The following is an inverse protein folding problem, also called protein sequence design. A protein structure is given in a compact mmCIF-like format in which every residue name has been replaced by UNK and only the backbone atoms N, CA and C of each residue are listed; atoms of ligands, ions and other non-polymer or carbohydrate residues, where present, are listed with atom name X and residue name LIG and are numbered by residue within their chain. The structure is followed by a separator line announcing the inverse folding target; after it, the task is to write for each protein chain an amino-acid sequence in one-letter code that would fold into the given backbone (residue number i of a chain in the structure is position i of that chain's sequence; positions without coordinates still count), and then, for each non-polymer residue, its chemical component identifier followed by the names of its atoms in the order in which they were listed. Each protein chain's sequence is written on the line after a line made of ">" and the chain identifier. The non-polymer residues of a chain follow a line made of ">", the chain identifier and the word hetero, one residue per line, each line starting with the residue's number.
data_IF_029535698066
#
_entry.id   IF_029535698066
#
_cell.length_a   1.000
_cell.length_b   1.000
_cell.length_c   1.000
_cell.angle_alpha   90.00
_cell.angle_beta   90.00
_cell.angle_gamma   90.00
#
_symmetry.space_group_name_H-M   'P 1'
#
loop_
_entity.id
_entity.type
_entity.pdbx_description
1 polymer ?
#
# COMPACT_ATOMS: atom_id res chain seq x y z
N UNK A 1 -4.28 31.28 42.56
CA UNK A 1 -2.69 30.93 42.73
C UNK A 1 -2.00 29.88 41.61
N UNK A 2 -1.07 31.09 40.82
CA UNK A 2 -0.16 30.52 40.24
C UNK A 2 1.23 31.21 40.91
N UNK A 3 2.07 30.21 40.83
CA UNK A 3 2.91 28.93 39.76
C UNK A 3 3.67 28.05 40.42
N UNK A 4 4.09 27.14 39.54
CA UNK A 4 5.61 26.99 39.05
C UNK A 4 5.61 25.90 37.99
N UNK A 5 5.98 25.72 36.69
CA UNK A 5 6.73 26.10 35.79
C UNK A 5 7.78 25.28 36.07
N UNK A 6 8.15 24.74 35.11
CA UNK A 6 9.83 24.00 34.24
C UNK A 6 9.92 23.81 32.79
N UNK A 7 10.19 24.82 32.08
CA UNK A 7 10.50 24.43 30.62
C UNK A 7 12.09 23.67 30.46
N UNK A 8 12.60 23.83 29.19
CA UNK A 8 12.83 23.35 28.34
C UNK A 8 14.15 22.70 28.52
N UNK A 9 14.65 21.59 27.64
CA UNK A 9 15.70 21.39 26.77
C UNK A 9 16.42 21.62 25.73
N UNK A 10 16.98 22.80 25.42
CA UNK A 10 17.21 22.93 24.12
C UNK A 10 18.80 22.40 23.72
N UNK A 11 18.86 22.16 22.67
CA UNK A 11 20.01 22.52 21.71
C UNK A 11 21.89 22.37 22.46
N UNK A 12 22.10 21.08 21.38
CA UNK A 12 23.77 20.82 22.00
C UNK A 12 24.26 21.02 20.44
N UNK A 13 24.29 22.15 19.78
CA UNK A 13 25.20 22.68 18.58
C UNK A 13 26.15 22.63 19.39
N UNK A 14 27.62 22.13 19.22
CA UNK A 14 29.15 22.31 19.35
C UNK A 14 29.74 22.75 18.07
N UNK A 15 29.94 23.69 17.71
CA UNK A 15 31.01 24.07 16.88
C UNK A 15 32.84 24.69 17.48
N UNK A 16 33.52 24.50 16.48
CA UNK A 16 35.12 24.86 16.85
C UNK A 16 36.14 23.64 17.02
N UNK A 17 37.26 23.39 16.84
CA UNK A 17 38.18 24.58 15.93
C UNK A 17 38.95 24.29 15.42
N UNK A 18 39.62 25.41 14.58
CA UNK A 18 40.47 25.58 13.68
C UNK A 18 41.98 25.53 14.30
N UNK A 19 43.21 24.72 13.20
CA UNK A 19 44.63 25.31 13.32
C UNK A 19 44.95 24.46 12.43
N UNK A 20 46.01 24.86 11.32
CA UNK A 20 46.93 25.69 10.62
C UNK A 20 48.31 25.05 10.22
N UNK A 21 48.27 24.44 9.35
CA UNK A 21 49.34 24.69 8.28
C UNK A 21 50.94 23.79 8.85
N UNK A 22 51.24 22.73 7.91
CA UNK A 22 52.95 22.95 7.75
C UNK A 22 53.13 22.76 6.12
N UNK A 23 54.01 23.61 5.23
CA UNK A 23 53.91 23.82 4.09
C UNK A 23 55.63 22.50 3.69
N UNK A 24 55.56 21.82 2.80
CA UNK A 24 56.66 21.28 2.19
C UNK A 24 56.45 21.36 0.50
N UNK A 25 57.19 21.60 -0.11
CA UNK A 25 57.43 21.85 -1.22
C UNK A 25 57.68 20.49 -2.56
N UNK A 26 57.87 21.81 -3.46
CA UNK A 26 57.47 21.09 -4.97
C UNK A 26 58.35 19.73 -5.46
N UNK A 27 57.65 18.97 -6.25
CA UNK A 27 58.35 18.19 -7.38
C UNK A 27 57.29 18.07 -8.50
N UNK A 28 57.55 18.94 -9.12
CA UNK A 28 56.85 19.00 -10.24
C UNK A 28 57.43 17.48 -11.60
N UNK A 29 56.02 16.72 -11.87
CA UNK A 29 56.21 15.33 -12.29
C UNK A 29 54.95 14.91 -13.44
N UNK A 30 55.43 15.73 -14.44
CA UNK A 30 54.38 15.68 -15.60
C UNK A 30 54.63 14.43 -15.84
N UNK A 31 53.18 13.58 -15.57
CA UNK A 31 52.51 12.38 -16.14
C UNK A 31 51.75 12.73 -17.31
N UNK A 32 51.98 11.98 -18.67
CA UNK A 32 51.16 12.26 -19.40
C UNK A 32 49.38 11.53 -19.01
N UNK A 33 48.05 12.25 -19.45
CA UNK A 33 47.55 11.48 -19.33
C UNK A 33 47.12 9.90 -19.71
N UNK A 34 47.05 9.36 -19.48
CA UNK A 34 46.80 7.79 -20.49
C UNK A 34 44.97 8.06 -20.42
N UNK A 35 44.44 8.32 -21.74
CA UNK A 35 42.74 8.71 -21.73
C UNK A 35 42.20 7.39 -21.38
N UNK A 36 41.37 7.34 -20.07
CA UNK A 36 40.64 6.18 -19.55
C UNK A 36 39.63 6.69 -20.47
N UNK A 37 39.40 5.45 -21.56
CA UNK A 37 38.35 5.00 -22.29
C UNK A 37 37.32 5.16 -21.20
N UNK A 38 36.15 6.13 -21.91
CA UNK A 38 34.74 5.87 -21.13
C UNK A 38 34.20 4.55 -21.15
N UNK A 39 33.97 4.43 -19.54
CA UNK A 39 33.25 3.23 -19.34
C UNK A 39 31.96 3.18 -19.31
N UNK A 40 31.33 2.47 -20.63
CA UNK A 40 29.66 3.11 -20.49
C UNK A 40 28.89 2.86 -19.39
N UNK A 41 28.28 3.22 -19.00
CA UNK A 41 27.34 2.91 -17.71
C UNK A 41 26.66 1.73 -17.96
N UNK A 42 26.56 1.01 -16.79
CA UNK A 42 26.08 -0.34 -16.69
C UNK A 42 24.79 -0.21 -17.10
N UNK A 43 24.03 -0.75 -18.01
CA UNK A 43 22.08 -0.73 -17.74
C UNK A 43 21.86 -1.28 -16.72
N UNK A 44 20.62 -0.24 -16.33
CA UNK A 44 20.37 -0.69 -14.90
C UNK A 44 19.84 -2.51 -15.16
N UNK A 45 19.77 -2.94 -14.57
CA UNK A 45 19.18 -4.17 -14.34
C UNK A 45 17.59 -4.10 -14.27
N UNK A 46 17.05 -4.58 -14.89
CA UNK A 46 15.65 -5.24 -14.97
C UNK A 46 15.42 -5.43 -13.68
N UNK A 47 14.94 -4.39 -13.04
CA UNK A 47 14.17 -5.60 -11.77
C UNK A 47 12.55 -5.59 -12.69
N UNK A 48 12.34 -7.29 -12.28
CA UNK A 48 11.55 -7.43 -12.66
C UNK A 48 10.42 -7.61 -11.32
N UNK A 49 9.74 -6.95 -11.41
CA UNK A 49 8.90 -6.77 -9.56
C UNK A 49 8.02 -8.07 -10.16
N UNK A 50 8.39 -8.93 -9.06
CA UNK A 50 7.05 -9.61 -8.80
C UNK A 50 5.75 -9.74 -8.72
N UNK A 51 5.11 -10.14 -9.83
CA UNK A 51 3.47 -9.73 -9.72
C UNK A 51 2.91 -10.05 -8.11
N UNK A 52 2.45 -8.93 -7.37
CA UNK A 52 2.13 -9.45 -6.37
C UNK A 52 0.80 -10.48 -6.42
N UNK A 53 1.07 -11.29 -5.22
CA UNK A 53 0.00 -12.83 -5.97
C UNK A 53 -1.81 -12.10 -5.66
N UNK A 54 -2.22 -12.64 -6.57
CA UNK A 54 -3.88 -11.53 -6.28
C UNK A 54 -4.64 -11.82 -4.97
N UNK A 55 -4.45 -12.65 -4.48
CA UNK A 55 -4.45 -13.29 -2.49
C UNK A 55 -4.36 -11.91 -1.83
N UNK A 56 -3.33 -11.34 -2.20
CA UNK A 56 -2.33 -10.49 -1.60
C UNK A 56 -3.18 -9.16 -1.97
N UNK A 57 -2.99 -8.82 -3.45
CA UNK A 57 -3.42 -7.42 -3.62
C UNK A 57 -5.38 -7.69 -2.88
N UNK A 58 -6.25 -8.83 -3.39
CA UNK A 58 -7.28 -8.37 -2.55
C UNK A 58 -7.27 -8.31 -0.88
N UNK A 59 -6.35 -8.73 -0.04
CA UNK A 59 -5.99 -8.46 1.20
C UNK A 59 -5.73 -6.86 1.52
N UNK A 60 -4.95 -6.33 0.31
CA UNK A 60 -4.55 -5.01 0.70
C UNK A 60 -5.89 -4.04 -0.04
N UNK A 61 -6.40 -4.39 -0.73
CA UNK A 61 -8.02 -3.96 -1.17
C UNK A 61 -8.61 -4.11 -0.16
N UNK A 62 -9.40 -4.81 0.85
CA UNK A 62 -10.17 -5.17 1.75
C UNK A 62 -10.05 -4.10 3.04
N UNK A 63 -8.62 -4.09 3.52
CA UNK A 63 -7.94 -3.47 4.46
C UNK A 63 -8.04 -2.34 4.33
N UNK A 64 -7.46 -1.44 3.23
CA UNK A 64 -7.33 -0.24 3.24
C UNK A 64 -8.86 -0.04 2.73
N UNK A 65 -9.78 -0.44 2.26
CA UNK A 65 -11.30 -0.53 1.99
C UNK A 65 -11.94 0.41 3.00
N UNK A 66 -11.88 -0.85 4.01
CA UNK A 66 -12.31 -1.30 5.20
C UNK A 66 -12.46 0.24 6.27
N UNK A 67 -10.79 0.59 6.23
CA UNK A 67 -10.54 1.37 7.20
C UNK A 67 -11.14 3.14 6.44
N UNK A 68 -10.94 2.91 4.86
CA UNK A 68 -11.47 4.26 4.11
C UNK A 68 -13.23 4.38 4.72
N UNK A 69 -13.72 3.28 4.40
CA UNK A 69 -15.14 3.17 4.61
C UNK A 69 -15.58 3.29 6.45
N UNK A 70 -15.01 3.30 6.97
CA UNK A 70 -15.12 3.39 8.66
C UNK A 70 -14.21 4.89 8.67
N UNK A 71 -13.60 5.53 8.21
CA UNK A 71 -13.17 6.80 8.56
C UNK A 71 -14.41 7.82 8.34
N UNK A 72 -14.31 8.98 8.75
CA UNK A 72 -15.69 9.96 8.55
C UNK A 72 -14.67 10.95 8.07
N UNK A 73 -15.86 11.11 6.77
CA UNK A 73 -15.19 11.84 5.06
C UNK A 73 -14.58 10.73 4.24
N UNK A 74 -14.45 9.64 4.40
CA UNK A 74 -13.52 8.43 3.20
C UNK A 74 -14.59 8.26 2.09
N UNK A 75 -15.32 8.64 1.85
CA UNK A 75 -16.36 8.18 0.66
C UNK A 75 -15.31 8.15 -0.60
N UNK A 76 -14.79 9.67 -0.39
CA UNK A 76 -13.99 9.77 -2.16
C UNK A 76 -12.78 8.88 -1.86
N UNK A 77 -12.12 8.41 -0.44
CA UNK A 77 -10.99 7.78 -0.95
C UNK A 77 -11.73 6.22 -0.69
N UNK A 78 -12.47 5.58 -0.51
CA UNK A 78 -13.47 4.19 -0.53
C UNK A 78 -13.43 4.47 -2.40
N UNK A 79 -13.82 5.67 -2.72
CA UNK A 79 -14.54 5.62 -4.48
C UNK A 79 -13.34 5.23 -5.19
N UNK A 80 -11.79 5.85 -4.85
CA UNK A 80 -10.64 5.99 -5.73
C UNK A 80 -10.42 4.89 -5.16
N UNK A 81 -10.08 3.63 -4.36
CA UNK A 81 -9.72 2.66 -4.26
C UNK A 81 -10.50 1.66 -4.79
N UNK A 82 -11.52 1.55 -5.05
CA UNK A 82 -13.13 1.17 -5.72
C UNK A 82 -12.54 1.13 -7.13
N UNK A 83 -11.93 2.08 -7.85
CA UNK A 83 -11.43 2.94 -8.92
C UNK A 83 -10.07 2.20 -9.47
N UNK A 84 -9.20 1.63 -8.26
CA UNK A 84 -7.81 1.35 -8.55
C UNK A 84 -8.46 -0.03 -8.67
N UNK A 85 -8.80 -0.79 -7.77
CA UNK A 85 -8.46 -2.04 -7.43
C UNK A 85 -9.69 -3.37 -7.85
N UNK A 86 -10.76 -2.36 -8.31
CA UNK A 86 -11.57 -2.82 -9.46
C UNK A 86 -11.89 -2.64 -10.62
N UNK A 87 -12.12 -4.07 -11.36
CA UNK A 87 -13.09 -3.46 -12.89
C UNK A 87 -14.17 -2.68 -13.26
N UNK A 88 -14.10 -1.99 -14.18
CA UNK A 88 -15.12 -0.98 -14.42
C UNK A 88 -16.36 -1.66 -14.42
N UNK A 89 -16.25 -3.12 -15.11
CA UNK A 89 -17.53 -3.76 -14.98
C UNK A 89 -18.02 -4.06 -13.75
N UNK A 90 -17.23 -4.63 -12.73
CA UNK A 90 -18.04 -4.80 -11.42
C UNK A 90 -18.43 -3.94 -11.07
N UNK A 91 -17.49 -2.42 -10.77
CA UNK A 91 -18.17 -1.57 -10.21
C UNK A 91 -19.35 -0.80 -10.61
N UNK A 92 -20.02 -1.11 -12.16
CA UNK A 92 -20.89 -1.08 -12.54
C UNK A 92 -22.00 -2.21 -11.59
N UNK A 93 -21.89 -3.06 -12.09
CA UNK A 93 -22.78 -4.21 -11.32
C UNK A 93 -23.04 -4.11 -9.86
N UNK A 94 -21.66 -3.51 -8.94
CA UNK A 94 -22.06 -3.29 -7.42
C UNK A 94 -22.94 -1.92 -7.67
N UNK A 95 -22.92 -1.16 -8.19
CA UNK A 95 -23.58 0.36 -8.23
C UNK A 95 -25.00 -0.42 -8.75
N UNK A 96 -25.50 -1.43 -9.15
CA UNK A 96 -26.67 -1.49 -9.56
C UNK A 96 -27.19 -2.11 -8.56
N UNK A 97 -26.42 -3.37 -7.92
CA UNK A 97 -26.97 -3.83 -6.75
C UNK A 97 -27.16 -2.95 -5.49
N UNK A 98 -26.29 -2.39 -5.00
CA UNK A 98 -26.42 -0.96 -4.29
C UNK A 98 -27.44 -0.22 -4.37
N UNK A 99 -27.84 0.03 -5.37
CA UNK A 99 -29.37 0.63 -5.33
C UNK A 99 -30.46 0.16 -5.26
N UNK A 100 -30.08 -1.33 -5.52
CA UNK A 100 -31.35 -1.94 -5.32
C UNK A 100 -31.62 -2.91 -3.79
N UNK A 101 -30.25 -2.51 -2.68
CA UNK A 101 -29.99 -3.50 -1.80
C UNK A 101 -29.79 -2.39 -0.08
N UNK A 102 -29.72 -1.27 -0.86
CA UNK A 102 -28.89 0.26 0.22
C UNK A 102 -27.99 -0.32 1.53
N UNK A 103 -26.94 -1.35 0.51
CA UNK A 103 -26.03 -1.90 1.68
C UNK A 103 -24.93 -1.45 0.57
N UNK A 104 -23.90 -1.47 1.03
CA UNK A 104 -22.30 -1.93 0.77
C UNK A 104 -22.43 -3.07 -0.05
N UNK A 105 -21.74 -2.75 -1.42
CA UNK A 105 -21.67 -4.14 -2.57
C UNK A 105 -20.49 -4.74 -2.73
N UNK A 106 -19.47 -4.18 -1.77
CA UNK A 106 -17.87 -4.75 -1.52
C UNK A 106 -18.28 -5.49 -0.57
N UNK A 107 -18.87 -4.94 0.77
CA UNK A 107 -19.03 -5.77 1.59
C UNK A 107 -19.96 -6.86 1.89
N UNK A 108 -21.26 -6.84 0.65
CA UNK A 108 -22.77 -7.09 0.86
C UNK A 108 -23.42 -6.80 2.21
N UNK A 109 -23.22 -5.46 2.58
CA UNK A 109 -23.87 -5.55 4.44
C UNK A 109 -23.88 -4.15 4.48
N UNK A 110 -24.75 -4.01 5.07
CA UNK A 110 -25.26 -1.85 5.94
C UNK A 110 -24.04 -1.58 6.70
N UNK A 111 -23.54 -2.32 7.30
CA UNK A 111 -22.83 -2.05 8.34
C UNK A 111 -21.15 -2.16 8.00
N UNK A 112 -20.10 -1.56 8.71
CA UNK A 112 -18.69 -1.84 8.38
C UNK A 112 -18.28 -2.89 9.43
N UNK A 113 -17.36 -3.98 8.83
CA UNK A 113 -16.71 -5.55 9.60
C UNK A 113 -15.90 -4.70 10.44
N UNK A 114 -15.41 -5.50 11.77
CA UNK A 114 -15.00 -4.94 12.63
C UNK A 114 -13.12 -5.77 12.37
N UNK A 115 -13.29 -7.10 11.65
CA UNK A 115 -11.80 -7.48 11.03
C UNK A 115 -12.56 -8.78 9.89
N UNK A 116 -11.46 -8.79 9.19
CA UNK A 116 -11.74 -9.65 8.24
C UNK A 116 -10.52 -10.72 8.11
N UNK A 117 -10.45 -11.76 7.24
CA UNK A 117 -9.37 -12.71 6.53
C UNK A 117 -9.39 -12.97 5.30
N UNK A 118 -8.48 -12.48 4.84
CA UNK A 118 -8.55 -13.55 3.02
C UNK A 118 -7.19 -14.25 2.99
N UNK A 119 -8.33 -15.72 2.43
CA UNK A 119 -7.70 -16.99 2.00
C UNK A 119 -7.37 -17.07 0.82
N UNK A 120 -6.30 -17.81 -0.06
CA UNK A 120 -6.30 -18.27 -1.09
C UNK A 120 -7.13 -19.00 -1.56
N UNK A 121 -7.46 -19.05 -2.60
CA UNK A 121 -8.64 -20.04 -3.19
C UNK A 121 -7.55 -20.83 -4.70
N UNK A 122 -8.52 -21.23 -5.44
CA UNK A 122 -8.25 -22.37 -6.59
C UNK A 122 -8.07 -20.66 -7.44
N UNK A 123 -7.48 -21.05 -8.82
CA UNK A 123 -6.82 -20.71 -10.06
C UNK A 123 -7.15 -21.45 -11.35
N UNK A 124 -7.72 -20.65 -12.32
CA UNK A 124 -7.99 -21.16 -13.50
C UNK A 124 -8.81 -20.35 -14.88
N UNK A 125 -9.07 -21.01 -15.81
CA UNK A 125 -10.21 -19.91 -16.71
C UNK A 125 -9.50 -19.10 -16.72
N UNK A 126 -8.34 -18.03 -16.73
CA UNK A 126 -8.36 -16.83 -16.73
C UNK A 126 -8.47 -16.08 -15.43
N UNK A 127 -8.47 -16.60 -14.20
CA UNK A 127 -8.91 -16.15 -13.09
C UNK A 127 -8.70 -16.81 -11.67
N UNK A 128 -8.16 -15.87 -11.02
CA UNK A 128 -8.00 -16.52 -9.31
C UNK A 128 -8.69 -15.74 -8.79
N UNK A 129 -9.14 -16.99 -7.21
CA UNK A 129 -10.31 -16.75 -6.15
C UNK A 129 -9.59 -16.55 -5.18
N UNK A 130 -10.19 -15.83 -4.21
CA UNK A 130 -9.54 -15.61 -2.94
C UNK A 130 -10.98 -15.62 -2.24
N UNK A 131 -11.05 -16.47 -0.96
CA UNK A 131 -11.89 -16.01 0.11
C UNK A 131 -12.10 -15.06 1.19
N UNK A 132 -12.72 -14.00 1.34
CA UNK A 132 -12.58 -13.14 2.26
C UNK A 132 -13.88 -13.46 3.20
N UNK A 133 -13.23 -13.87 4.89
CA UNK A 133 -14.26 -13.97 5.53
C UNK A 133 -14.34 -12.74 6.27
N UNK A 134 -15.46 -11.97 6.47
CA UNK A 134 -15.65 -10.75 7.63
C UNK A 134 -16.21 -11.01 8.57
N UNK A 135 -15.58 -10.27 10.27
CA UNK A 135 -15.90 -10.42 11.03
C UNK A 135 -17.02 -9.01 11.33
N UNK A 136 -18.05 -9.51 12.22
CA UNK A 136 -19.09 -8.19 12.42
C UNK A 136 -19.59 -8.54 13.82
N UNK A 137 -19.30 -8.98 14.49
CA UNK A 137 -19.47 -9.45 16.58
C UNK A 137 -17.88 -9.99 17.03
N UNK A 138 -17.72 -9.51 18.40
CA UNK A 138 -16.60 -10.11 19.21
C UNK A 138 -17.14 -10.87 20.17
N UNK A 139 -16.19 -11.47 20.67
CA UNK A 139 -16.78 -12.25 21.71
C UNK A 139 -17.10 -13.47 21.91
N UNK A 140 -17.35 -14.59 22.54
CA UNK A 140 -17.15 -15.77 22.28
C UNK A 140 -18.17 -16.56 21.26
N UNK A 141 -19.28 -15.95 20.62
CA UNK A 141 -19.51 -16.25 19.13
C UNK A 141 -19.50 -15.13 18.31
N UNK A 142 -18.78 -15.33 17.94
CA UNK A 142 -18.27 -13.72 16.38
C UNK A 142 -19.21 -14.44 15.34
N UNK A 143 -19.59 -13.19 14.76
CA UNK A 143 -20.93 -13.34 14.03
C UNK A 143 -19.69 -13.26 12.40
N UNK A 144 -19.81 -13.84 11.21
CA UNK A 144 -19.16 -14.12 9.91
C UNK A 144 -20.23 -14.04 8.79
N UNK A 145 -19.56 -13.12 7.49
CA UNK A 145 -20.09 -13.67 6.59
C UNK A 145 -18.48 -14.07 5.61
N UNK A 146 -18.94 -14.69 4.41
CA UNK A 146 -17.69 -15.02 3.61
C UNK A 146 -18.47 -14.59 1.88
N UNK A 147 -17.21 -14.34 1.49
CA UNK A 147 -17.27 -13.59 0.37
C UNK A 147 -16.06 -14.82 -0.31
N UNK A 148 -16.57 -14.73 -1.98
CA UNK A 148 -15.63 -15.24 -2.70
C UNK A 148 -15.24 -14.18 -3.64
N UNK A 149 -14.13 -13.75 -3.96
CA UNK A 149 -13.67 -12.53 -4.88
C UNK A 149 -12.59 -13.49 -6.05
N UNK A 150 -13.21 -12.83 -6.71
CA UNK A 150 -12.64 -13.38 -8.03
C UNK A 150 -11.71 -12.10 -9.15
N UNK A 151 -10.78 -12.29 -9.04
CA UNK A 151 -9.69 -11.66 -9.62
C UNK A 151 -9.01 -11.95 -11.23
N UNK A 152 -8.70 -11.19 -11.91
CA UNK A 152 -8.71 -11.53 -13.63
C UNK A 152 -6.73 -11.58 -13.27
N UNK A 153 -6.58 -12.73 -14.04
CA UNK A 153 -5.11 -12.88 -13.96
C UNK A 153 -4.08 -11.56 -14.89
N UNK A 154 -4.95 -11.27 -15.83
CA UNK A 154 -3.97 -10.55 -17.01
C UNK A 154 -3.56 -8.76 -16.35
N UNK A 155 -4.92 -8.57 -15.24
CA UNK A 155 -4.74 -7.28 -14.58
C UNK A 155 -4.65 -7.06 -13.78
N UNK A 156 -4.65 -8.53 -12.48
CA UNK A 156 -4.70 -8.54 -11.60
C UNK A 156 -5.52 -7.84 -10.56
N UNK A 157 -7.07 -7.40 -11.21
CA UNK A 157 -7.94 -6.76 -11.01
C UNK A 157 -9.00 -7.55 -10.27
N UNK A 158 -10.02 -6.97 -9.29
CA UNK A 158 -10.63 -7.52 -8.48
C UNK A 158 -11.75 -7.55 -9.81
N UNK A 159 -12.53 -8.59 -10.37
CA UNK A 159 -13.87 -8.54 -11.29
C UNK A 159 -15.03 -9.21 -11.19
N UNK A 160 -14.45 -9.87 -9.73
CA UNK A 160 -16.07 -10.45 -9.11
C UNK A 160 -16.30 -10.64 -7.87
N UNK A 161 -17.25 -10.38 -7.25
CA UNK A 161 -17.53 -10.38 -5.99
C UNK A 161 -19.08 -11.24 -5.44
N UNK A 162 -18.89 -12.25 -4.69
CA UNK A 162 -20.16 -13.02 -4.39
C UNK A 162 -20.33 -13.60 -3.11
#
# INVERSE_FOLDING_TARGET
>A
MIPLRHAPGLHGRRTAGRTLIAAALLAAASVAPAAAAPQAPAAPAAVRAASTPAYQQVAHFYGAYIDAVAAEGGGKLATALRSFYLTPALRSQLRSWEARNHADGVLRAQNTPLAFKVTRGDSGGGHTWSKVRLTWSGGKHPLYSHLTVQSDLQTGRISGIR
#
